data_IF_446227533205
#
_entry.id   IF_446227533205
#
_cell.length_a   1.000
_cell.length_b   1.000
_cell.length_c   1.000
_cell.angle_alpha   90.00
_cell.angle_beta   90.00
_cell.angle_gamma   90.00
#
_symmetry.space_group_name_H-M   'P 1'
#
loop_
_entity.id
_entity.type
_entity.pdbx_description
1 polymer ?
#
# COMPACT_ATOMS: atom_id res chain seq x y z
N UNK A 1 1.69 24.98 -1.42
CA UNK A 1 1.89 24.52 0.21
C UNK A 1 1.48 22.92 0.82
N UNK A 2 0.02 22.83 0.56
CA UNK A 2 -0.68 21.31 0.47
C UNK A 2 -0.12 20.33 -0.01
N UNK A 3 0.40 20.12 -1.41
CA UNK A 3 1.37 19.44 -1.80
C UNK A 3 2.38 18.72 -0.90
N UNK A 4 3.45 20.11 -0.62
CA UNK A 4 4.88 20.06 0.32
C UNK A 4 4.54 19.45 1.69
N UNK A 5 3.66 19.30 2.05
CA UNK A 5 3.09 18.77 3.17
C UNK A 5 2.91 17.42 3.08
N UNK A 6 2.56 16.50 1.90
CA UNK A 6 2.02 15.55 1.77
C UNK A 6 2.77 14.77 1.56
N UNK A 7 3.81 15.08 0.75
CA UNK A 7 5.42 14.72 0.23
C UNK A 7 6.30 14.76 1.88
N UNK A 8 6.24 15.66 3.08
CA UNK A 8 6.89 15.37 4.07
C UNK A 8 6.29 14.22 4.84
N UNK A 9 5.17 14.02 4.99
CA UNK A 9 4.30 13.12 5.36
C UNK A 9 5.18 11.52 4.96
N UNK A 10 4.85 11.34 3.74
CA UNK A 10 4.85 10.50 3.27
C UNK A 10 7.05 10.20 2.93
N UNK A 11 7.88 10.60 3.11
CA UNK A 11 8.98 10.86 3.04
C UNK A 11 9.39 10.20 4.97
N UNK A 12 8.57 11.01 5.88
CA UNK A 12 8.52 10.42 7.52
C UNK A 12 8.45 8.71 7.46
N UNK A 13 7.24 8.38 6.58
CA UNK A 13 6.54 7.52 7.14
C UNK A 13 7.67 6.57 5.94
N UNK A 14 8.03 6.41 5.21
CA UNK A 14 9.02 5.81 4.62
C UNK A 14 10.14 5.77 5.22
N UNK A 15 10.56 6.56 5.75
CA UNK A 15 12.18 6.87 6.44
C UNK A 15 12.09 6.10 7.62
N UNK A 16 10.61 5.68 8.89
CA UNK A 16 10.05 5.22 9.87
C UNK A 16 10.63 3.94 9.26
N UNK A 17 9.48 3.29 8.63
CA UNK A 17 9.60 2.01 7.72
C UNK A 17 11.04 1.28 7.82
N UNK A 18 11.86 2.29 7.08
CA UNK A 18 12.98 2.07 6.92
C UNK A 18 14.08 1.46 8.02
N UNK A 19 13.79 2.51 8.80
CA UNK A 19 14.64 2.62 10.25
C UNK A 19 14.38 1.31 11.08
N UNK A 20 12.93 1.16 11.38
CA UNK A 20 12.37 0.16 11.64
C UNK A 20 12.51 -1.26 11.30
N UNK A 21 12.76 -1.79 9.69
CA UNK A 21 13.40 -2.59 9.15
C UNK A 21 14.69 -3.05 9.52
N UNK A 22 15.28 -1.70 9.50
CA UNK A 22 16.78 -2.05 9.67
C UNK A 22 17.42 -1.84 11.13
N UNK A 23 16.27 -1.76 11.95
CA UNK A 23 17.06 -2.08 13.35
C UNK A 23 16.98 -3.64 13.75
N UNK A 24 15.76 -4.42 13.28
CA UNK A 24 15.59 -5.92 13.20
C UNK A 24 16.95 -5.95 12.58
N UNK A 25 16.85 -5.82 11.47
CA UNK A 25 18.11 -6.55 10.35
C UNK A 25 19.17 -6.49 11.35
N UNK A 26 19.89 -5.34 11.69
CA UNK A 26 21.19 -4.85 12.51
C UNK A 26 21.10 -5.94 13.44
N UNK A 27 20.34 -6.21 14.58
CA UNK A 27 20.36 -6.53 16.00
C UNK A 27 20.79 -7.90 15.53
N UNK A 28 20.20 -8.74 14.35
CA UNK A 28 20.12 -10.34 14.30
C UNK A 28 21.97 -10.06 13.86
N UNK A 29 22.19 -8.98 12.65
CA UNK A 29 23.48 -9.44 11.95
C UNK A 29 24.71 -9.00 12.80
N UNK A 30 24.50 -7.81 13.88
CA UNK A 30 25.25 -7.27 14.80
C UNK A 30 26.31 -8.13 15.53
N UNK A 31 25.56 -9.14 16.22
CA UNK A 31 25.70 -10.26 17.39
C UNK A 31 25.89 -9.04 18.83
N UNK A 32 25.32 -8.40 19.42
CA UNK A 32 25.59 -7.29 20.47
C UNK A 32 26.36 -6.24 20.16
N UNK A 33 25.90 -4.99 20.54
CA UNK A 33 26.66 -3.85 20.28
C UNK A 33 25.76 -2.36 20.58
N UNK A 34 24.27 -2.32 19.98
CA UNK A 34 23.17 -1.78 20.03
C UNK A 34 22.72 -1.71 21.38
N UNK A 35 21.89 -0.78 21.78
CA UNK A 35 20.65 -0.92 22.72
C UNK A 35 19.91 -1.78 22.08
N UNK A 36 19.14 -3.00 22.92
CA UNK A 36 18.24 -3.81 22.19
C UNK A 36 16.75 -2.51 21.72
N UNK A 37 16.93 -2.38 20.80
CA UNK A 37 15.33 -1.30 20.26
C UNK A 37 14.19 -2.46 20.70
N UNK A 38 13.39 -1.47 21.83
CA UNK A 38 12.27 -2.65 21.89
C UNK A 38 11.21 -2.58 21.19
N UNK A 39 10.99 -3.84 21.19
CA UNK A 39 9.69 -4.34 20.55
C UNK A 39 8.49 -3.78 20.50
N UNK A 40 8.27 -3.22 21.89
CA UNK A 40 7.14 -1.78 21.64
C UNK A 40 7.55 -0.65 20.95
N UNK A 41 8.48 0.20 20.74
CA UNK A 41 9.11 1.04 19.98
C UNK A 41 8.98 0.48 18.70
N UNK A 42 9.94 -0.69 18.31
CA UNK A 42 9.30 -1.48 16.64
C UNK A 42 7.62 -0.94 15.68
N UNK A 43 7.04 -1.62 16.87
CA UNK A 43 5.98 -2.12 16.54
C UNK A 43 5.05 -0.38 16.33
N UNK A 44 5.37 0.26 17.16
CA UNK A 44 4.78 1.86 17.17
C UNK A 44 5.11 2.47 15.88
N UNK A 45 6.50 2.37 15.77
CA UNK A 45 7.12 3.29 14.50
C UNK A 45 6.63 2.35 13.44
N UNK A 46 6.52 1.18 13.33
CA UNK A 46 5.83 1.03 11.99
C UNK A 46 3.97 1.05 11.90
N UNK A 47 3.09 1.14 12.62
CA UNK A 47 1.99 1.81 12.72
C UNK A 47 1.91 3.56 12.35
N UNK A 48 3.19 3.84 13.34
CA UNK A 48 3.61 5.54 12.80
C UNK A 48 3.62 5.61 11.26
N UNK A 49 4.39 5.07 10.53
CA UNK A 49 4.72 4.91 9.62
C UNK A 49 3.71 4.67 8.41
N UNK A 50 3.26 3.85 9.10
CA UNK A 50 1.87 3.25 7.73
C UNK A 50 1.01 4.64 7.75
N UNK A 51 0.90 5.05 9.22
CA UNK A 51 0.10 6.12 8.99
C UNK A 51 0.00 7.37 8.64
N UNK A 52 0.99 7.57 8.47
CA UNK A 52 1.90 9.03 8.05
C UNK A 52 2.33 8.86 6.69
N UNK A 53 2.62 7.44 6.07
CA UNK A 53 2.61 7.26 4.78
C UNK A 53 0.55 7.21 3.95
N UNK A 54 -0.14 6.70 4.28
CA UNK A 54 -1.45 6.79 4.50
C UNK A 54 -1.76 8.21 4.09
N UNK A 55 -1.92 8.91 5.37
CA UNK A 55 -2.18 11.01 5.20
C UNK A 55 -1.42 11.08 3.85
N UNK A 56 0.13 10.81 3.66
CA UNK A 56 0.42 11.37 2.65
C UNK A 56 -0.26 11.57 1.53
N UNK A 57 -0.27 9.67 1.14
CA UNK A 57 -0.47 9.46 -0.15
C UNK A 57 -2.26 9.46 -0.38
N UNK A 58 -3.15 9.77 0.81
CA UNK A 58 -4.23 10.17 0.45
C UNK A 58 -4.53 11.75 -0.19
N UNK A 59 -3.92 12.48 0.44
CA UNK A 59 -3.49 14.00 0.40
C UNK A 59 -3.07 13.73 -1.00
N UNK A 60 -1.83 13.20 -1.59
CA UNK A 60 -1.32 13.61 -2.78
C UNK A 60 -2.09 13.24 -4.06
N UNK A 61 -3.02 11.86 -3.38
CA UNK A 61 -4.34 11.74 -4.51
C UNK A 61 -5.29 12.35 -4.88
N UNK A 62 -6.17 12.91 -3.72
CA UNK A 62 -6.66 13.15 -3.94
C UNK A 62 -6.66 15.45 -4.36
N UNK A 63 -5.44 15.42 -4.46
CA UNK A 63 -4.61 16.67 -4.81
C UNK A 63 -4.60 16.83 -6.90
N UNK A 64 -4.74 15.56 -6.93
CA UNK A 64 -4.61 14.79 -8.40
C UNK A 64 -5.85 15.55 -9.00
N UNK A 65 -5.48 16.66 -10.47
CA UNK A 65 -6.90 16.60 -11.54
C UNK A 65 -7.57 15.10 -12.02
N UNK A 66 -8.49 15.25 -11.89
CA UNK A 66 -9.30 14.13 -12.85
C UNK A 66 -8.83 13.25 -14.00
N UNK A 67 -8.13 12.24 -14.23
CA UNK A 67 -7.50 11.63 -15.41
C UNK A 67 -8.11 12.26 -16.41
N UNK A 68 -9.50 11.88 -16.48
CA UNK A 68 -9.93 11.38 -18.18
C UNK A 68 -11.73 12.08 -18.03
N UNK A 69 -12.05 12.75 -18.75
CA UNK A 69 -14.06 12.41 -18.65
C UNK A 69 -14.45 11.24 -17.83
N UNK A 70 -15.22 11.12 -17.36
CA UNK A 70 -16.30 9.65 -17.02
C UNK A 70 -16.93 9.46 -18.59
N UNK A 71 -16.74 10.24 -19.67
CA UNK A 71 -16.79 8.94 -20.72
C UNK A 71 -16.40 7.47 -20.40
N UNK A 72 -17.01 6.76 -20.83
CA UNK A 72 -17.23 5.20 -20.88
C UNK A 72 -16.46 4.51 -20.67
N UNK A 73 -16.27 3.89 -19.53
CA UNK A 73 -14.83 2.61 -19.13
C UNK A 73 -14.99 2.09 -20.59
N UNK A 74 -13.93 2.43 -21.59
CA UNK A 74 -13.78 1.98 -22.81
C UNK A 74 -13.08 0.55 -22.70
N UNK A 75 -13.78 -0.82 -22.56
CA UNK A 75 -12.97 -1.99 -22.47
C UNK A 75 -11.83 -2.07 -23.69
N UNK A 76 -10.56 -1.51 -23.47
CA UNK A 76 -9.77 -2.29 -24.24
C UNK A 76 -8.84 -3.48 -24.49
N UNK A 77 -8.89 -3.85 -25.36
CA UNK A 77 -7.89 -4.81 -25.31
C UNK A 77 -6.85 -5.45 -24.25
N UNK A 78 -6.79 -6.92 -23.83
CA UNK A 78 -6.02 -6.71 -22.44
C UNK A 78 -4.77 -6.03 -22.26
N UNK A 79 -4.69 -4.73 -21.10
CA UNK A 79 -3.74 -4.12 -20.83
C UNK A 79 -2.72 -4.91 -19.40
N UNK A 80 -1.58 -5.30 -19.90
CA UNK A 80 -0.76 -5.82 -19.15
C UNK A 80 -0.54 -5.08 -17.62
N UNK A 81 -0.91 -3.27 -17.83
CA UNK A 81 -0.39 -2.90 -17.25
C UNK A 81 -1.33 -2.57 -15.89
N UNK A 82 -2.78 -2.83 -16.29
CA UNK A 82 -3.82 -3.09 -15.40
C UNK A 82 -3.78 -4.19 -14.10
N UNK A 83 -3.12 -5.02 -14.49
CA UNK A 83 -2.54 -6.32 -14.03
C UNK A 83 -1.39 -6.17 -13.34
N UNK A 84 -0.46 -5.04 -13.69
CA UNK A 84 1.09 -4.80 -12.92
C UNK A 84 0.73 -3.65 -11.73
N UNK A 85 -0.62 -2.71 -11.84
CA UNK A 85 -1.33 -2.00 -10.71
C UNK A 85 -1.67 -2.70 -10.04
N UNK A 86 -2.16 -3.76 -9.85
CA UNK A 86 -2.19 -5.09 -8.59
C UNK A 86 -1.22 -5.33 -8.31
N UNK A 87 -0.62 -6.28 -8.81
CA UNK A 87 0.69 -7.19 -8.56
C UNK A 87 2.19 -5.66 -8.26
N UNK A 88 1.77 -5.02 -8.35
CA UNK A 88 2.47 -3.65 -7.93
C UNK A 88 2.92 -3.69 -5.75
N UNK A 89 1.63 -3.86 -5.65
CA UNK A 89 1.12 -4.45 -4.15
C UNK A 89 2.45 -5.61 -3.76
N UNK A 90 2.31 -6.14 -4.48
CA UNK A 90 3.32 -7.47 -3.55
C UNK A 90 4.78 -7.09 -3.72
N UNK A 91 5.40 -6.32 -3.60
CA UNK A 91 6.56 -5.57 -4.00
C UNK A 91 7.05 -4.79 -2.27
N UNK A 92 6.15 -4.86 -1.47
CA UNK A 92 6.42 -5.38 0.13
C UNK A 92 6.84 -6.81 0.02
N UNK A 93 7.06 -7.45 0.00
CA UNK A 93 7.49 -8.92 0.19
C UNK A 93 8.69 -9.16 -0.49
N UNK A 94 9.09 -8.20 -1.36
CA UNK A 94 10.71 -7.94 -1.83
C UNK A 94 11.55 -7.14 -0.86
N UNK A 95 10.84 -6.38 0.20
CA UNK A 95 11.67 -6.39 1.40
C UNK A 95 11.70 -4.48 0.99
N UNK A 96 10.48 -3.98 0.18
CA UNK A 96 10.27 -2.80 -0.02
C UNK A 96 9.31 -2.15 0.88
N UNK A 97 10.51 -1.55 1.81
CA UNK A 97 9.11 -0.52 3.44
C UNK A 97 8.02 -0.08 2.60
N UNK A 98 6.82 -0.55 2.73
CA UNK A 98 5.63 0.25 2.71
C UNK A 98 5.44 -0.06 1.08
N UNK A 99 6.02 -1.00 0.47
CA UNK A 99 6.16 -1.19 -1.14
C UNK A 99 4.48 -1.42 -1.33
N UNK A 100 3.67 -2.21 -0.55
CA UNK A 100 2.02 -2.70 -0.79
C UNK A 100 1.35 -1.64 -1.17
N UNK A 101 2.07 -0.16 -0.46
CA UNK A 101 1.38 0.93 -0.76
C UNK A 101 1.25 1.73 -1.77
N UNK A 102 2.78 2.12 -1.87
CA UNK A 102 3.77 2.77 -2.93
C UNK A 102 3.50 1.85 -4.36
N UNK A 103 3.56 0.58 -4.02
CA UNK A 103 3.60 0.19 -5.52
C UNK A 103 2.43 0.81 -6.40
N UNK A 104 1.07 0.54 -5.49
CA UNK A 104 -0.42 0.80 -6.34
C UNK A 104 -0.31 2.77 -6.31
N UNK A 105 0.10 3.26 -5.94
CA UNK A 105 0.85 4.49 -5.93
C UNK A 105 1.33 5.21 -6.89
N UNK A 106 2.20 4.65 -7.07
CA UNK A 106 2.90 4.54 -8.29
C UNK A 106 2.98 4.69 -9.23
N UNK A 107 2.45 3.15 -9.61
CA UNK A 107 1.69 2.47 -10.99
C UNK A 107 0.43 3.53 -11.43
N UNK A 108 -0.23 3.65 -10.50
CA UNK A 108 -1.74 4.37 -10.46
C UNK A 108 -1.29 5.99 -11.38
N UNK A 109 -0.43 6.73 -10.71
CA UNK A 109 0.17 8.18 -11.19
C UNK A 109 0.86 8.00 -12.40
N UNK A 110 1.49 6.95 -12.69
CA UNK A 110 2.40 7.19 -14.21
C UNK A 110 1.42 6.92 -15.17
N UNK A 111 0.14 5.80 -14.43
CA UNK A 111 -0.94 5.23 -16.16
C UNK A 111 -2.22 5.63 -15.88
N UNK A 112 -2.34 6.48 -15.16
CA UNK A 112 -4.05 6.97 -14.69
C UNK A 112 -4.41 7.38 -16.05
N UNK A 113 -3.67 8.43 -16.86
CA UNK A 113 -3.60 9.38 -17.76
C UNK A 113 -3.61 8.61 -19.66
N UNK A 114 -3.40 7.38 -19.40
CA UNK A 114 -3.58 6.85 -20.25
C UNK A 114 -5.11 5.88 -21.27
N UNK A 115 -5.66 5.69 -20.00
CA UNK A 115 -7.16 5.19 -20.36
C UNK A 115 -7.86 5.47 -18.62
N UNK A 116 -9.23 5.64 -18.67
CA UNK A 116 -10.00 5.76 -17.91
C UNK A 116 -10.33 3.93 -17.28
N UNK A 117 -9.57 3.00 -18.20
CA UNK A 117 -9.54 1.62 -18.00
C UNK A 117 -8.51 1.91 -16.72
N UNK A 118 -7.13 2.32 -16.77
CA UNK A 118 -5.97 2.09 -16.04
C UNK A 118 -6.37 3.20 -14.95
N UNK A 119 -6.50 3.92 -15.02
CA UNK A 119 -7.44 5.03 -13.91
C UNK A 119 -8.44 4.52 -12.60
N UNK A 120 -9.22 3.21 -13.47
CA UNK A 120 -10.33 2.58 -12.24
C UNK A 120 -9.45 1.53 -11.48
N UNK A 121 -8.46 0.79 -12.80
CA UNK A 121 -7.75 -0.20 -11.83
C UNK A 121 -7.11 -0.05 -10.82
N UNK A 122 -6.28 1.34 -11.30
CA UNK A 122 -5.08 1.80 -10.65
C UNK A 122 -5.38 2.68 -8.83
N UNK A 123 -7.05 3.00 -9.14
CA UNK A 123 -7.95 3.82 -8.38
C UNK A 123 -8.33 2.64 -7.13
N UNK A 124 -8.51 1.49 -7.81
CA UNK A 124 -9.19 0.00 -7.17
C UNK A 124 -7.79 -0.10 -6.11
N UNK A 125 -7.12 -0.90 -7.07
CA UNK A 125 -5.70 -1.07 -6.48
C UNK A 125 -4.84 -0.45 -5.21
N UNK A 126 -5.05 0.84 -5.44
CA UNK A 126 -4.60 1.93 -4.39
C UNK A 126 -6.36 2.33 -3.31
N UNK A 127 -7.06 1.87 -3.13
CA UNK A 127 -7.87 1.92 -2.36
C UNK A 127 -7.73 0.78 -1.28
N UNK A 128 -7.51 -0.59 -1.95
CA UNK A 128 -7.46 -1.34 -1.69
C UNK A 128 -6.30 -1.52 -0.59
N UNK A 129 -5.00 -0.92 -0.92
CA UNK A 129 -3.97 -0.40 -0.10
C UNK A 129 -4.08 0.16 0.93
N UNK A 130 -4.73 1.49 0.94
CA UNK A 130 -5.21 2.24 2.08
C UNK A 130 -5.75 1.40 3.31
N UNK A 131 -7.13 1.10 2.73
CA UNK A 131 -8.17 -0.25 3.27
C UNK A 131 -7.24 -1.17 3.91
N UNK A 132 -6.25 -2.01 3.83
CA UNK A 132 -5.33 -3.03 4.27
C UNK A 132 -4.62 -2.45 4.90
N UNK A 133 -4.20 -1.03 4.97
CA UNK A 133 -3.46 -0.24 5.74
C UNK A 133 -4.37 -0.10 7.38
N UNK A 134 -4.93 0.00 6.90
CA UNK A 134 -6.10 0.26 7.93
C UNK A 134 -6.07 -1.50 9.17
N UNK A 135 -6.20 -2.38 8.46
CA UNK A 135 -6.07 -3.73 9.10
C UNK A 135 -4.89 -3.92 9.70
N UNK A 136 -3.74 -3.62 9.09
CA UNK A 136 -2.38 -3.78 9.46
C UNK A 136 -2.32 -2.71 10.66
N UNK A 137 -2.30 -1.69 10.56
CA UNK A 137 -2.05 -0.81 12.05
C UNK A 137 -3.17 -1.53 13.22
N UNK A 138 -4.11 -1.75 12.78
CA UNK A 138 -4.78 -2.73 14.12
C UNK A 138 -4.67 -3.70 14.25
N UNK A 139 -3.68 -4.82 13.53
CA UNK A 139 -3.16 -5.57 13.76
C UNK A 139 -1.98 -5.28 14.65
N UNK A 140 -0.97 -4.65 14.39
CA UNK A 140 0.31 -4.18 14.70
C UNK A 140 -0.12 -3.86 16.48
N UNK A 141 -1.34 -3.06 16.94
CA UNK A 141 -1.68 -2.63 18.37
C UNK A 141 -2.16 -3.83 18.79
N UNK A 142 -3.08 -4.75 17.93
CA UNK A 142 -3.29 -6.08 18.69
C UNK A 142 -1.94 -7.08 19.40
N UNK A 143 -0.96 -6.81 18.56
CA UNK A 143 0.36 -7.22 18.94
C UNK A 143 0.75 -7.62 20.80
N UNK A 144 0.32 -5.95 21.39
CA UNK A 144 0.70 -6.06 22.53
C UNK A 144 -0.32 -7.29 23.48
N UNK A 145 -1.42 -7.88 22.83
CA UNK A 145 -2.45 -8.88 23.64
C UNK A 145 -2.21 -10.49 22.76
N UNK A 146 -0.77 -10.59 22.46
CA UNK A 146 -0.61 -11.85 21.30
C UNK A 146 -1.46 -12.35 20.28
N UNK A 147 -2.52 -11.69 20.32
CA UNK A 147 -3.75 -11.99 19.35
C UNK A 147 -2.90 -11.24 17.14
N UNK A 148 -2.57 -10.43 17.83
CA UNK A 148 -2.01 -9.60 16.65
C UNK A 148 -1.34 -10.19 15.60
N UNK A 149 -0.41 -11.15 16.31
CA UNK A 149 0.60 -12.28 15.42
C UNK A 149 -0.18 -12.88 14.51
N UNK A 150 -1.17 -13.88 15.00
CA UNK A 150 -2.14 -14.46 13.80
C UNK A 150 -3.00 -13.88 13.20
N UNK A 151 -3.64 -12.66 13.48
CA UNK A 151 -4.04 -11.42 12.49
C UNK A 151 -3.39 -11.11 11.14
N UNK A 152 -2.03 -10.75 12.10
CA UNK A 152 -1.29 -10.35 11.17
C UNK A 152 -1.03 -11.20 9.97
N UNK A 153 -0.77 -12.61 10.44
CA UNK A 153 -0.32 -13.96 9.30
C UNK A 153 -1.19 -13.48 8.34
N UNK A 154 -2.96 -13.96 8.87
CA UNK A 154 -3.95 -13.66 8.29
C UNK A 154 -4.40 -13.00 6.96
N UNK A 155 -3.93 -11.47 7.56
CA UNK A 155 -4.20 -10.13 7.06
C UNK A 155 -2.87 -10.29 5.48
N UNK A 156 -1.65 -11.03 5.67
CA UNK A 156 -0.62 -11.28 4.69
C UNK A 156 -1.23 -12.17 3.69
N UNK A 157 -1.76 -13.29 4.38
CA UNK A 157 -2.26 -14.30 3.43
C UNK A 157 -3.66 -13.58 2.15
N UNK A 158 -4.61 -13.04 2.98
CA UNK A 158 -5.49 -12.22 2.18
C UNK A 158 -5.14 -11.38 1.27
N UNK A 159 -4.42 -10.14 1.69
CA UNK A 159 -3.48 -9.20 0.77
C UNK A 159 -2.98 -10.43 -0.55
N UNK A 160 -2.24 -11.11 -0.47
CA UNK A 160 -1.85 -11.67 -1.33
C UNK A 160 -2.82 -12.63 -2.35
N UNK A 161 -3.78 -13.10 -2.05
CA UNK A 161 -5.09 -13.62 -2.42
C UNK A 161 -5.56 -12.70 -3.58
N UNK A 162 -6.40 -11.91 -2.81
CA UNK A 162 -7.24 -10.78 -3.44
C UNK A 162 -6.25 -10.03 -4.33
N UNK A 163 -5.08 -10.09 -4.36
CA UNK A 163 -4.16 -8.94 -4.89
C UNK A 163 -3.77 -9.86 -6.27
N UNK A 164 -3.44 -10.74 -5.61
CA UNK A 164 -3.47 -12.06 -7.67
C UNK A 164 -5.10 -12.33 -8.14
N UNK A 165 -5.90 -12.28 -7.36
CA UNK A 165 -7.34 -12.58 -7.75
C UNK A 165 -7.47 -11.36 -8.56
N UNK A 166 -7.21 -9.74 -8.36
CA UNK A 166 -7.37 -9.06 -8.97
C UNK A 166 -6.44 -8.65 -10.44
N UNK A 167 -5.27 -9.05 -9.95
CA UNK A 167 -4.02 -9.00 -11.49
C UNK A 167 -4.77 -9.94 -12.21
N UNK A 168 -5.51 -11.28 -12.58
CA UNK A 168 -6.02 -12.33 -13.21
C UNK A 168 -7.09 -11.61 -13.97
N UNK A 169 -8.31 -10.62 -12.95
CA UNK A 169 -9.02 -10.53 -13.75
C UNK A 169 -8.80 -9.34 -14.56
N UNK A 170 -8.19 -8.02 -14.03
CA UNK A 170 -7.50 -7.04 -15.24
C UNK A 170 -7.02 -8.06 -16.29
N UNK A 171 -6.10 -9.01 -16.52
CA UNK A 171 -5.59 -10.05 -17.25
C UNK A 171 -6.75 -10.36 -18.57
N UNK A 172 -8.11 -10.65 -17.96
CA UNK A 172 -9.04 -10.88 -18.71
C UNK A 172 -9.98 -10.10 -19.19
N UNK A 173 -9.73 -8.98 -18.77
CA UNK A 173 -10.37 -7.48 -19.12
C UNK A 173 -11.57 -7.26 -18.22
N UNK A 174 -11.65 -8.42 -16.84
CA UNK A 174 -12.73 -8.26 -16.08
C UNK A 174 -12.05 -7.11 -15.07
N UNK A 175 -13.27 -6.06 -14.61
CA UNK A 175 -13.27 -4.70 -13.77
C UNK A 175 -12.26 -5.38 -12.12
N UNK A 176 -11.74 -4.48 -11.86
CA UNK A 176 -11.23 -4.53 -10.20
C UNK A 176 -12.58 -4.54 -9.43
N UNK A 177 -12.20 -5.55 -8.06
CA UNK A 177 -13.01 -6.00 -7.73
C UNK A 177 -12.44 -6.30 -5.77
N UNK A 178 -12.43 -5.54 -5.09
CA UNK A 178 -11.88 -5.40 -3.80
C UNK A 178 -13.12 -5.94 -2.92
N UNK A 179 -12.81 -7.21 -2.23
CA UNK A 179 -14.21 -7.00 -1.34
C UNK A 179 -12.97 -6.15 0.17
N UNK A 180 -14.14 -5.86 1.32
CA UNK A 180 -13.95 -4.37 2.10
C UNK A 180 -12.86 -3.57 1.74
N UNK A 181 -13.31 -3.06 0.46
CA UNK A 181 -12.25 -2.07 0.06
C UNK A 181 -13.19 -0.86 0.30
N UNK A 182 -12.33 0.28 1.17
CA UNK A 182 -12.72 1.71 1.16
C UNK A 182 -12.58 2.42 0.35
N UNK A 183 -13.60 3.47 -0.87
CA UNK A 183 -13.83 4.01 -1.55
C UNK A 183 -13.04 5.67 -1.00
N UNK A 184 -11.81 5.45 -0.72
CA UNK A 184 -11.08 6.35 -0.49
C UNK A 184 -10.45 8.00 -1.75
N UNK A 185 -10.67 6.91 -2.87
CA UNK A 185 -10.31 8.16 -4.15
C UNK A 185 -11.76 7.24 -5.14
N UNK A 186 -12.58 8.61 -5.66
CA UNK A 186 -13.93 8.13 -6.28
C UNK A 186 -13.17 7.83 -7.63
#
# INVERSE_FOLDING_TARGET
MRRLVCIGFLALGAALAALASGAIAAQVLSGFGLPPVSFSAVILALAFAILAAMIGIIGLARSEPAALPLAEIHHGPPDWRASAQHLSALTAYAGVPLGYLLGPWLTWLVWRRHSSWLDAHGRAALNFALTISIFYVSALILIFVFVGFILLALLVVFHILVVVRNAWRASVSLPAHYPLSINFLR
#
